data_IF_440030861094
#
_entry.id   IF_440030861094
#
_cell.length_a   1.000
_cell.length_b   1.000
_cell.length_c   1.000
_cell.angle_alpha   90.00
_cell.angle_beta   90.00
_cell.angle_gamma   90.00
#
_symmetry.space_group_name_H-M   'P 1'
#
loop_
_entity.id
_entity.type
_entity.pdbx_description
1 polymer ?
#
# COMPACT_ATOMS: atom_id res chain seq x y z
N UNK A 1 -23.34 -2.39 -36.59
CA UNK A 1 -22.86 -3.50 -35.92
C UNK A 1 -22.73 -2.66 -33.95
N UNK A 2 -23.26 -3.96 -33.09
CA UNK A 2 -22.96 -3.56 -32.12
C UNK A 2 -21.27 -3.18 -31.60
N UNK A 3 -20.91 -1.82 -30.65
CA UNK A 3 -19.62 -1.86 -30.90
C UNK A 3 -19.10 -3.11 -29.81
N UNK A 4 -18.13 -3.88 -29.98
CA UNK A 4 -17.76 -4.41 -28.89
C UNK A 4 -17.28 -4.12 -27.69
N UNK A 5 -17.76 -4.28 -26.51
CA UNK A 5 -17.42 -3.53 -25.23
C UNK A 5 -16.39 -4.30 -24.78
N UNK A 6 -15.37 -3.42 -24.01
CA UNK A 6 -14.03 -3.30 -23.62
C UNK A 6 -14.55 -3.92 -22.30
N UNK A 7 -13.36 -4.76 -21.93
CA UNK A 7 -13.04 -5.51 -20.27
C UNK A 7 -13.33 -5.09 -19.34
N UNK A 8 -13.35 -3.91 -19.07
CA UNK A 8 -13.82 -3.05 -18.27
C UNK A 8 -15.38 -2.91 -18.47
N UNK A 9 -15.98 -2.68 -19.29
CA UNK A 9 -17.24 -2.50 -19.70
C UNK A 9 -18.39 -3.83 -19.21
N UNK A 10 -17.54 -5.13 -19.72
CA UNK A 10 -17.96 -6.17 -19.50
C UNK A 10 -18.33 -6.19 -18.25
N UNK A 11 -16.94 -6.43 -17.02
CA UNK A 11 -16.81 -6.59 -15.59
C UNK A 11 -18.08 -5.77 -14.88
N UNK A 12 -18.48 -4.61 -15.62
CA UNK A 12 -19.56 -3.58 -15.11
C UNK A 12 -20.81 -4.21 -15.33
N UNK A 13 -21.09 -5.16 -16.17
CA UNK A 13 -22.63 -5.63 -16.73
C UNK A 13 -22.58 -6.63 -15.66
N UNK A 14 -21.13 -7.55 -15.28
CA UNK A 14 -21.21 -8.80 -14.63
C UNK A 14 -21.74 -8.24 -13.76
N UNK A 15 -23.27 -9.21 -12.61
CA UNK A 15 -23.99 -8.62 -11.61
C UNK A 15 -23.09 -9.58 -10.75
N UNK A 16 -22.54 -10.43 -10.51
CA UNK A 16 -21.93 -11.48 -9.73
C UNK A 16 -20.42 -10.73 -9.00
N UNK A 17 -19.89 -10.59 -10.28
CA UNK A 17 -18.71 -9.46 -10.24
C UNK A 17 -18.89 -8.25 -9.57
N UNK A 18 -19.98 -7.46 -9.92
CA UNK A 18 -20.22 -6.02 -9.26
C UNK A 18 -20.79 -6.50 -7.55
N UNK A 19 -21.56 -7.55 -7.20
CA UNK A 19 -21.83 -7.80 -6.33
C UNK A 19 -20.99 -8.18 -5.24
N UNK A 20 -19.96 -9.01 -5.64
CA UNK A 20 -18.86 -9.47 -5.11
C UNK A 20 -17.72 -8.52 -4.63
N UNK A 21 -17.64 -7.68 -5.66
CA UNK A 21 -16.26 -7.09 -6.01
C UNK A 21 -16.44 -5.39 -5.59
N UNK A 22 -17.69 -4.50 -5.55
CA UNK A 22 -18.03 -3.63 -5.19
C UNK A 22 -17.25 -3.39 -3.57
N UNK A 23 -17.24 -2.05 -3.02
CA UNK A 23 -16.26 -1.68 -1.81
C UNK A 23 -17.78 -2.02 -1.06
N UNK A 24 -18.87 -2.68 -1.27
CA UNK A 24 -19.88 -3.06 -0.20
C UNK A 24 -19.75 -4.59 -0.12
N UNK A 25 -19.81 -5.50 -1.16
CA UNK A 25 -19.73 -6.61 -1.20
C UNK A 25 -18.12 -6.86 -0.72
N UNK A 26 -17.07 -5.88 -0.44
CA UNK A 26 -16.07 -6.10 0.38
C UNK A 26 -15.84 -6.20 2.00
N UNK A 27 -17.11 -5.41 2.53
CA UNK A 27 -16.49 -4.38 3.35
C UNK A 27 -16.37 -5.68 4.43
N UNK A 28 -17.25 -6.66 4.52
CA UNK A 28 -17.12 -8.15 5.53
C UNK A 28 -15.69 -8.31 5.55
N UNK A 29 -15.08 -8.29 4.24
CA UNK A 29 -13.44 -8.67 4.24
C UNK A 29 -12.48 -8.40 4.54
N UNK A 30 -12.30 -6.53 4.28
CA UNK A 30 -11.57 -5.47 4.54
C UNK A 30 -10.88 -5.58 6.10
N UNK A 31 -9.40 -5.71 6.04
CA UNK A 31 -8.80 -5.64 5.16
C UNK A 31 -8.52 -6.76 4.10
N UNK A 32 -8.26 -6.54 3.04
CA UNK A 32 -7.39 -7.41 2.40
C UNK A 32 -5.84 -7.78 2.99
N UNK A 33 -5.60 -9.01 3.87
CA UNK A 33 -4.33 -9.66 3.89
C UNK A 33 -3.56 -9.73 2.92
N UNK A 34 -2.43 -8.85 2.55
CA UNK A 34 -1.31 -9.27 1.80
C UNK A 34 -0.65 -10.93 2.01
N UNK A 35 -1.27 -11.95 0.83
CA UNK A 35 -0.86 -13.24 1.26
C UNK A 35 0.91 -13.20 1.55
N UNK A 36 1.01 -14.06 2.73
CA UNK A 36 2.44 -14.02 3.08
C UNK A 36 2.47 -15.74 3.34
N UNK A 37 3.67 -16.75 2.55
CA UNK A 37 3.53 -18.27 2.58
C UNK A 37 4.00 -18.55 4.06
N UNK A 38 3.49 -19.56 4.39
CA UNK A 38 3.18 -20.29 5.76
C UNK A 38 4.25 -20.23 6.40
N UNK A 39 4.54 -20.12 7.65
CA UNK A 39 5.86 -20.63 7.49
C UNK A 39 6.66 -19.50 7.89
N UNK A 40 6.90 -18.22 7.49
CA UNK A 40 7.95 -16.74 6.90
C UNK A 40 8.19 -16.85 8.60
N UNK A 41 9.37 -16.93 9.16
CA UNK A 41 10.01 -16.44 10.24
C UNK A 41 9.52 -15.01 10.42
N UNK A 42 9.55 -14.66 11.82
CA UNK A 42 8.94 -12.92 11.98
C UNK A 42 11.12 -12.20 11.97
N UNK A 43 10.19 -10.98 11.15
CA UNK A 43 11.61 -10.31 11.07
C UNK A 43 12.07 -10.19 12.18
N UNK A 44 14.00 -10.64 11.77
CA UNK A 44 15.12 -10.46 12.90
C UNK A 44 15.24 -8.81 13.05
N UNK A 45 14.52 -7.86 12.69
CA UNK A 45 15.37 -6.69 13.23
C UNK A 45 13.81 -6.12 14.36
N UNK A 46 14.51 -5.91 15.06
CA UNK A 46 13.38 -5.10 16.52
C UNK A 46 12.97 -3.97 16.11
N UNK A 47 13.47 -3.03 15.46
CA UNK A 47 13.22 -1.90 15.31
C UNK A 47 14.00 -0.99 14.23
N UNK A 48 12.83 -0.08 13.25
CA UNK A 48 12.72 0.59 12.21
C UNK A 48 12.99 2.20 12.60
N UNK A 49 13.71 2.81 11.11
CA UNK A 49 13.44 4.32 11.25
C UNK A 49 11.89 4.83 10.56
N UNK A 50 11.43 3.79 10.30
CA UNK A 50 9.74 3.93 9.64
C UNK A 50 9.26 2.51 10.19
N UNK A 51 7.82 2.90 9.76
CA UNK A 51 7.26 1.92 10.72
C UNK A 51 5.49 2.19 10.22
N UNK A 52 5.47 0.90 9.39
CA UNK A 52 4.12 1.00 8.57
C UNK A 52 3.10 0.37 9.05
N UNK A 53 2.04 0.99 9.38
CA UNK A 53 1.03 0.17 10.39
C UNK A 53 -0.83 0.44 8.83
N UNK A 54 -1.29 -0.26 9.30
CA UNK A 54 -2.21 -0.10 8.24
C UNK A 54 -3.81 0.69 9.02
N UNK A 55 -4.00 1.42 8.42
CA UNK A 55 -4.95 2.83 8.66
C UNK A 55 -5.94 2.64 8.76
N UNK A 56 -6.84 2.05 8.21
CA UNK A 56 -7.89 1.17 8.05
C UNK A 56 -8.31 2.06 6.21
N UNK A 57 -9.66 1.73 6.12
CA UNK A 57 -10.52 1.89 5.38
C UNK A 57 -11.79 2.79 5.41
N UNK A 58 -12.08 3.26 6.38
CA UNK A 58 -13.11 4.05 6.92
C UNK A 58 -13.69 5.18 6.36
N UNK A 59 -12.54 5.97 5.82
CA UNK A 59 -12.56 7.17 5.06
C UNK A 59 -13.16 6.76 3.51
N UNK A 60 -12.97 5.83 3.10
CA UNK A 60 -13.72 5.46 1.90
C UNK A 60 -15.42 5.27 2.22
N UNK A 61 -15.81 4.92 2.95
CA UNK A 61 -17.26 5.02 3.75
C UNK A 61 -18.00 6.76 3.17
N UNK A 62 -17.37 7.81 3.18
CA UNK A 62 -17.47 9.06 2.38
C UNK A 62 -17.67 9.03 0.79
N UNK A 63 -18.14 8.33 0.07
CA UNK A 63 -18.31 8.30 -1.34
C UNK A 63 -18.04 9.67 -2.09
N UNK A 64 -17.80 10.98 -1.44
CA UNK A 64 -17.59 12.13 -2.22
C UNK A 64 -15.84 12.13 -1.98
N UNK A 65 -15.57 11.72 -1.09
CA UNK A 65 -14.11 11.73 -0.95
C UNK A 65 -13.59 10.98 -1.28
N UNK A 66 -14.11 9.89 -1.88
CA UNK A 66 -13.60 8.61 -2.59
C UNK A 66 -13.62 8.93 -3.98
N UNK A 67 -14.28 9.61 -4.72
CA UNK A 67 -14.32 10.15 -6.14
C UNK A 67 -13.05 10.95 -6.41
N UNK A 68 -12.16 11.06 -5.30
CA UNK A 68 -10.85 12.04 -5.54
C UNK A 68 -9.50 10.94 -5.13
N UNK A 69 -10.13 9.64 -5.10
CA UNK A 69 -8.88 9.01 -4.87
C UNK A 69 -8.35 8.12 -6.33
N UNK A 70 -7.16 8.25 -6.27
CA UNK A 70 -6.45 7.36 -7.48
C UNK A 70 -6.56 5.75 -6.98
N UNK A 71 -6.07 5.42 -7.82
CA UNK A 71 -5.56 3.65 -7.74
C UNK A 71 -5.24 3.22 -6.70
N UNK A 72 -3.98 3.98 -6.66
CA UNK A 72 -2.76 3.52 -5.50
C UNK A 72 -3.51 4.10 -3.93
N UNK A 73 -4.01 5.27 -3.92
CA UNK A 73 -5.14 5.46 -2.73
C UNK A 73 -6.16 4.69 -2.13
N UNK A 74 -6.68 3.82 -2.82
CA UNK A 74 -7.55 2.98 -3.15
C UNK A 74 -7.20 1.31 -2.60
N UNK A 75 -6.18 1.50 -2.97
CA UNK A 75 -4.58 0.33 -2.96
C UNK A 75 -4.46 0.23 -0.92
N UNK A 76 -3.87 1.85 -0.87
CA UNK A 76 -3.49 1.85 0.48
C UNK A 76 -4.45 1.85 1.77
N UNK A 77 -5.78 1.69 1.21
CA UNK A 77 -7.01 1.56 2.44
C UNK A 77 -7.51 0.26 2.18
N UNK A 78 -7.65 -0.76 0.92
CA UNK A 78 -8.20 -2.06 0.72
C UNK A 78 -7.23 -3.25 1.58
N UNK A 79 -5.79 -2.85 1.33
CA UNK A 79 -5.04 -3.77 1.48
C UNK A 79 -4.02 -3.76 2.58
N UNK A 80 -4.13 -4.71 3.64
CA UNK A 80 -2.81 -4.64 4.83
C UNK A 80 -1.76 -5.01 3.89
N UNK A 81 -0.79 -4.44 4.01
CA UNK A 81 0.65 -5.31 3.92
C UNK A 81 1.42 -5.71 5.07
N UNK A 82 1.07 -5.91 6.03
CA UNK A 82 1.88 -5.93 7.18
C UNK A 82 2.65 -7.16 7.16
N UNK A 83 1.67 -8.27 6.13
CA UNK A 83 2.41 -9.76 6.29
C UNK A 83 3.51 -9.30 5.07
N UNK A 84 4.33 -8.52 4.34
CA UNK A 84 4.96 -8.57 3.68
C UNK A 84 6.17 -8.48 4.62
N UNK A 85 5.86 -7.85 5.61
CA UNK A 85 7.27 -7.34 6.64
C UNK A 85 8.21 -8.38 6.17
N UNK A 86 7.86 -9.14 7.25
CA UNK A 86 8.74 -10.76 7.28
C UNK A 86 9.38 -11.27 5.90
N UNK A 87 8.54 -11.52 5.03
CA UNK A 87 9.00 -11.63 3.66
C UNK A 87 10.09 -10.96 2.99
N UNK A 88 9.64 -9.53 3.18
CA UNK A 88 11.05 -8.85 2.28
C UNK A 88 12.21 -8.63 3.29
N UNK A 89 11.91 -8.64 4.69
CA UNK A 89 13.10 -8.34 5.82
C UNK A 89 14.24 -9.96 5.53
N UNK A 90 13.48 -10.98 4.92
CA UNK A 90 14.51 -12.01 4.64
C UNK A 90 15.41 -11.96 3.58
N UNK A 91 14.47 -11.77 2.26
CA UNK A 91 14.52 -11.79 0.87
C UNK A 91 15.57 -10.22 0.76
N UNK A 92 15.64 -9.12 1.34
CA UNK A 92 16.43 -8.19 2.05
C UNK A 92 17.85 -8.59 2.38
N UNK A 93 18.08 -9.88 2.99
CA UNK A 93 18.98 -10.71 3.63
C UNK A 93 19.72 -10.28 4.65
N UNK A 94 18.16 -9.63 5.52
CA UNK A 94 18.48 -9.34 6.99
C UNK A 94 18.54 -10.82 7.90
N UNK A 95 20.04 -10.46 8.32
CA UNK A 95 20.52 -12.15 9.14
C UNK A 95 20.51 -11.67 10.87
N UNK A 96 20.43 -10.25 11.26
CA UNK A 96 20.88 -9.84 12.10
C UNK A 96 20.09 -8.90 12.86
N UNK A 97 19.46 -8.88 14.13
CA UNK A 97 19.22 -7.67 14.97
C UNK A 97 19.88 -6.52 15.18
N UNK A 98 21.73 -6.93 15.36
CA UNK A 98 22.53 -5.85 15.88
C UNK A 98 22.80 -4.57 14.72
N UNK A 99 23.13 -3.53 15.26
CA UNK A 99 23.81 -2.38 14.88
C UNK A 99 22.97 -1.60 13.77
N UNK A 100 22.30 -1.59 12.88
CA UNK A 100 21.68 -0.98 12.15
C UNK A 100 20.49 -0.56 12.76
N UNK A 101 19.36 0.44 12.26
CA UNK A 101 18.02 0.30 12.40
C UNK A 101 17.60 0.80 10.68
N UNK A 102 17.20 -0.22 9.76
CA UNK A 102 16.64 -0.19 8.49
C UNK A 102 15.25 0.85 8.51
N UNK A 103 15.18 1.44 7.36
CA UNK A 103 13.51 1.53 7.45
C UNK A 103 13.15 0.28 7.09
N UNK A 104 11.61 0.30 7.66
CA UNK A 104 10.82 -0.61 7.34
C UNK A 104 10.64 -1.08 6.16
N UNK A 105 10.56 -2.60 5.68
CA UNK A 105 10.76 -2.60 4.52
C UNK A 105 9.49 -2.60 3.83
N UNK A 106 8.24 -2.52 4.51
CA UNK A 106 7.15 -1.97 3.52
C UNK A 106 6.94 -1.03 3.28
N UNK A 107 7.05 -0.16 3.98
CA UNK A 107 7.47 1.34 3.92
C UNK A 107 7.87 1.86 3.08
N UNK A 108 9.21 1.03 2.82
CA UNK A 108 10.26 1.23 1.21
C UNK A 108 8.96 0.38 -0.61
N UNK A 109 9.06 -0.74 0.51
CA UNK A 109 8.11 -1.09 -0.53
C UNK A 109 6.95 -0.63 -1.58
N UNK A 110 6.08 0.37 -0.57
CA UNK A 110 4.80 1.41 -0.81
C UNK A 110 5.54 2.47 -1.52
N UNK A 111 6.99 3.14 -0.78
CA UNK A 111 7.30 4.17 -1.61
C UNK A 111 7.76 3.72 -2.90
N UNK A 112 8.40 3.00 -3.30
CA UNK A 112 9.02 2.48 -4.51
C UNK A 112 7.14 1.91 -5.19
N UNK A 113 6.20 1.48 -4.83
CA UNK A 113 5.07 1.29 -5.91
C UNK A 113 4.38 2.58 -6.12
N UNK A 114 4.71 3.68 -5.26
CA UNK A 114 4.29 4.92 -5.31
C UNK A 114 4.71 5.93 -6.35
N UNK A 115 6.22 5.73 -6.56
CA UNK A 115 7.48 6.49 -7.37
C UNK A 115 7.15 5.66 -8.85
N UNK A 116 6.66 4.61 -8.58
CA UNK A 116 6.52 3.76 -10.12
C UNK A 116 5.21 3.98 -10.65
N UNK A 117 4.03 4.35 -9.87
CA UNK A 117 3.20 3.96 -10.46
C UNK A 117 2.51 5.66 -10.73
N UNK A 118 3.78 6.59 -10.03
CA UNK A 118 3.48 8.23 -10.83
C UNK A 118 4.58 8.17 -11.78
N UNK A 119 5.39 7.90 -12.55
CA UNK A 119 6.36 7.44 -13.45
C UNK A 119 7.79 8.60 -12.75
N UNK A 120 7.92 8.91 -11.38
CA UNK A 120 9.07 9.54 -11.08
C UNK A 120 10.34 9.38 -10.49
N UNK A 121 11.50 9.81 -10.83
CA UNK A 121 12.38 9.41 -10.35
C UNK A 121 12.76 9.45 -9.08
N UNK A 122 13.80 9.02 -8.72
CA UNK A 122 14.42 8.95 -7.21
C UNK A 122 14.13 10.72 -6.34
N UNK A 123 14.80 11.40 -7.21
CA UNK A 123 14.70 13.14 -6.24
C UNK A 123 13.38 13.45 -6.70
N UNK A 124 12.42 13.39 -7.65
CA UNK A 124 11.02 14.12 -7.68
C UNK A 124 10.26 13.47 -6.58
N UNK A 125 10.64 11.85 -6.35
CA UNK A 125 9.92 11.03 -5.41
C UNK A 125 10.40 11.66 -3.64
N UNK A 126 11.37 12.35 -3.88
CA UNK A 126 12.10 12.38 -2.23
C UNK A 126 11.19 13.43 -2.17
N UNK A 127 11.56 14.50 -2.79
CA UNK A 127 10.70 16.13 -3.37
C UNK A 127 9.34 15.50 -2.97
N UNK A 128 8.21 15.05 -3.54
CA UNK A 128 7.25 14.73 -3.42
C UNK A 128 6.31 14.10 -1.79
N UNK A 129 7.57 13.33 -1.46
CA UNK A 129 7.29 12.81 -0.48
C UNK A 129 7.61 13.82 1.37
N UNK A 130 8.35 14.80 1.32
CA UNK A 130 8.64 16.05 1.70
C UNK A 130 7.37 17.26 1.92
N UNK A 131 6.58 16.97 0.58
CA UNK A 131 5.28 18.05 0.19
C UNK A 131 4.32 17.70 1.20
N UNK A 132 3.50 18.91 2.22
CA UNK A 132 2.58 18.89 2.49
C UNK A 132 1.52 18.33 1.81
N UNK A 133 1.26 18.51 0.61
CA UNK A 133 0.08 17.59 -0.39
C UNK A 133 0.29 16.50 -0.24
N UNK A 134 1.52 15.69 -0.23
CA UNK A 134 1.18 14.38 -0.07
C UNK A 134 1.56 13.73 1.31
N UNK A 135 1.49 14.63 2.53
CA UNK A 135 1.49 14.30 4.10
C UNK A 135 0.93 12.59 4.69
N UNK A 136 -0.32 12.55 3.81
CA UNK A 136 -1.36 11.27 3.89
C UNK A 136 -0.28 10.26 3.49
N UNK A 137 0.37 10.23 2.20
CA UNK A 137 1.06 8.81 1.34
C UNK A 137 2.14 8.76 3.03
N UNK A 138 2.93 9.74 3.11
CA UNK A 138 4.00 9.52 3.79
C UNK A 138 3.56 8.93 5.48
N UNK A 139 2.72 9.52 5.97
CA UNK A 139 1.66 8.62 6.94
C UNK A 139 1.59 7.10 6.62
N UNK A 140 0.61 7.05 5.73
CA UNK A 140 0.44 5.36 5.00
C UNK A 140 1.46 4.69 5.11
N UNK A 141 2.46 4.96 4.47
CA UNK A 141 3.88 4.67 4.08
C UNK A 141 4.48 4.21 5.79
N UNK A 142 3.97 5.00 6.75
CA UNK A 142 4.72 4.72 8.11
C UNK A 142 6.33 6.12 8.21
N UNK A 143 6.15 7.27 7.50
CA UNK A 143 7.66 7.73 7.67
C UNK A 143 6.47 8.63 9.10
N UNK A 144 7.50 8.82 9.77
CA UNK A 144 7.07 9.97 11.08
C UNK A 144 8.42 10.88 10.81
N UNK A 145 8.55 11.95 11.25
CA UNK A 145 9.24 12.91 11.71
C UNK A 145 9.85 13.41 10.54
N UNK A 146 9.66 13.42 9.16
CA UNK A 146 10.51 13.83 8.08
C UNK A 146 12.10 13.22 7.90
N UNK A 147 12.04 11.50 8.80
CA UNK A 147 12.91 10.81 8.61
C UNK A 147 12.44 9.98 7.43
N UNK A 148 13.34 10.52 5.97
CA UNK A 148 12.61 9.84 5.07
C UNK A 148 14.02 8.84 4.11
N UNK A 149 14.09 8.10 3.64
CA UNK A 149 15.38 7.46 2.60
C UNK A 149 15.58 8.68 2.04
N UNK A 150 17.30 8.48 1.88
CA UNK A 150 17.86 9.36 1.61
C UNK A 150 18.65 8.98 0.36
#
# INVERSE_FOLDING_TARGET
MAAELTPVELRAQDRLFVTQCSLQGLRARLPLCWPAPPRTPPSPKRAYRSAYMYLGWQDLQDLTACQRYSDFDLLLRLVDFSALRPVLAQRLGWTSARGWKPFDPVSVFLLLGWQITNGWNRTQTLRNLRDPRYADYAQRFGFHDGCFPT
#
